data_IF_814525311819
#
_entry.id   IF_814525311819
#
_cell.length_a   1.000
_cell.length_b   1.000
_cell.length_c   1.000
_cell.angle_alpha   90.00
_cell.angle_beta   90.00
_cell.angle_gamma   90.00
#
_symmetry.space_group_name_H-M   'P 1'
#
loop_
_entity.id
_entity.type
_entity.pdbx_description
1 polymer ?
#
# COMPACT_ATOMS: atom_id res chain seq x y z
N UNK A 1 3.37 11.62 -9.38
CA UNK A 1 2.58 10.62 -8.79
C UNK A 1 2.36 10.88 -7.24
N UNK A 2 0.95 10.67 -6.73
CA UNK A 2 0.64 10.84 -5.48
C UNK A 2 0.49 9.15 -5.08
N UNK A 3 0.96 8.86 -4.01
CA UNK A 3 1.25 7.32 -3.16
C UNK A 3 0.90 7.83 -2.05
N UNK A 4 -0.26 6.90 -1.55
CA UNK A 4 -0.82 7.26 0.12
C UNK A 4 -0.34 5.76 0.56
N UNK A 5 -0.03 5.91 1.53
CA UNK A 5 1.10 5.07 2.32
C UNK A 5 0.23 4.89 3.65
N UNK A 6 -0.47 3.31 4.01
CA UNK A 6 -1.02 3.11 5.02
C UNK A 6 -0.29 2.20 6.36
N UNK A 7 -0.52 2.47 6.73
CA UNK A 7 0.18 1.66 8.34
C UNK A 7 0.21 2.61 9.39
N UNK A 8 0.08 1.47 10.85
CA UNK A 8 -0.12 2.20 12.04
C UNK A 8 1.32 2.90 12.62
N UNK A 9 2.27 2.17 11.91
CA UNK A 9 3.71 2.41 12.52
C UNK A 9 4.58 3.95 11.66
N UNK A 10 4.34 4.82 12.27
CA UNK A 10 5.08 6.14 11.91
C UNK A 10 6.11 5.66 11.82
N UNK A 11 7.38 5.00 11.79
CA UNK A 11 8.32 5.00 11.63
C UNK A 11 8.59 3.56 10.30
N UNK A 12 7.62 2.89 10.64
CA UNK A 12 7.40 2.02 8.91
C UNK A 12 7.03 2.71 7.39
N UNK A 13 6.15 4.15 7.86
CA UNK A 13 5.84 5.04 7.02
C UNK A 13 7.23 5.49 6.46
N UNK A 14 7.95 6.31 7.20
CA UNK A 14 9.35 6.89 7.01
C UNK A 14 10.23 5.79 6.18
N UNK A 15 10.50 4.19 6.85
CA UNK A 15 10.87 3.33 6.01
C UNK A 15 10.83 3.11 4.36
N UNK A 16 9.02 2.64 4.58
CA UNK A 16 8.54 2.76 3.09
C UNK A 16 8.98 4.26 2.63
N UNK A 17 9.20 5.31 2.91
CA UNK A 17 9.25 6.90 2.16
C UNK A 17 10.83 6.65 1.42
N UNK A 18 11.44 5.87 2.48
CA UNK A 18 13.11 5.84 2.27
C UNK A 18 13.51 4.77 1.13
N UNK A 19 12.50 3.50 1.34
CA UNK A 19 12.65 2.54 0.09
C UNK A 19 12.21 3.19 -1.53
N UNK A 20 10.91 3.54 -1.32
CA UNK A 20 10.54 4.35 -2.76
C UNK A 20 11.46 4.96 -3.07
N UNK A 21 12.16 6.11 -2.30
CA UNK A 21 12.96 6.78 -3.14
C UNK A 21 14.59 6.18 -3.48
N UNK A 22 15.13 5.12 -2.81
CA UNK A 22 15.97 4.28 -3.17
C UNK A 22 15.62 3.33 -4.51
N UNK A 23 14.18 2.86 -4.09
CA UNK A 23 13.74 2.08 -5.97
C UNK A 23 14.12 3.08 -6.64
N UNK A 24 14.12 4.79 -6.56
CA UNK A 24 14.42 5.13 -7.97
C UNK A 24 13.06 6.12 -8.42
N UNK A 25 11.91 5.80 -7.18
CA UNK A 25 10.70 6.37 -7.20
C UNK A 25 10.99 8.04 -6.50
N UNK A 26 11.18 9.35 -7.25
CA UNK A 26 11.62 10.50 -6.63
C UNK A 26 10.25 11.27 -7.47
N UNK A 27 9.93 12.47 -6.28
CA UNK A 27 9.28 13.45 -6.79
C UNK A 27 7.84 13.24 -6.38
N UNK A 28 7.48 12.14 -5.81
CA UNK A 28 6.42 11.58 -5.52
C UNK A 28 5.69 12.19 -4.36
N UNK A 29 4.22 12.90 -4.68
CA UNK A 29 3.82 13.22 -3.01
C UNK A 29 2.94 12.13 -2.03
N UNK A 30 3.54 12.46 -1.12
CA UNK A 30 2.75 10.90 -0.31
C UNK A 30 1.88 11.71 0.53
N UNK A 31 1.26 10.86 0.93
CA UNK A 31 -0.21 11.03 1.64
C UNK A 31 -0.03 9.50 2.62
N UNK A 32 -0.19 10.00 3.90
CA UNK A 32 -0.16 9.15 4.87
C UNK A 32 -1.47 9.13 5.67
N UNK A 33 -1.34 7.46 6.30
CA UNK A 33 -2.67 7.09 6.81
C UNK A 33 -2.46 6.01 7.99
N UNK A 34 -2.71 6.57 9.14
CA UNK A 34 -2.19 5.45 10.40
C UNK A 34 -3.09 4.19 10.60
N UNK A 35 -4.36 4.32 9.94
CA UNK A 35 -5.45 3.15 9.62
C UNK A 35 -6.14 3.07 8.60
N UNK A 36 -6.94 1.58 8.42
CA UNK A 36 -7.49 1.58 7.18
C UNK A 36 -8.65 2.82 7.02
N UNK A 37 -9.75 2.80 8.01
CA UNK A 37 -10.44 3.98 8.09
C UNK A 37 -9.84 5.65 7.88
N UNK A 38 -9.03 5.80 8.23
CA UNK A 38 -8.74 7.20 7.45
C UNK A 38 -8.04 6.91 6.43
N UNK A 39 -7.23 5.82 6.15
CA UNK A 39 -6.93 5.45 4.31
C UNK A 39 -8.10 5.58 3.52
N UNK A 40 -9.00 4.85 4.06
CA UNK A 40 -10.26 4.81 2.78
C UNK A 40 -10.64 6.36 2.91
N UNK A 41 -10.68 7.02 3.24
CA UNK A 41 -11.54 8.55 3.87
C UNK A 41 -10.31 9.17 2.61
N UNK A 42 -9.07 9.32 3.10
CA UNK A 42 -7.61 9.55 2.24
C UNK A 42 -8.01 9.50 0.80
N UNK A 43 -8.33 8.01 0.32
CA UNK A 43 -8.10 7.43 -0.64
C UNK A 43 -9.19 8.16 -1.83
N UNK A 44 -10.41 8.51 -1.07
CA UNK A 44 -11.60 9.55 -1.75
C UNK A 44 -11.04 10.85 -2.21
N UNK A 45 -10.90 11.50 -0.96
CA UNK A 45 -10.56 12.73 -1.09
C UNK A 45 -8.72 12.83 -1.59
N UNK A 46 -7.97 12.33 -1.42
CA UNK A 46 -6.58 12.66 -2.42
C UNK A 46 -6.54 12.19 -3.89
N UNK A 47 -7.35 11.10 -4.28
CA UNK A 47 -7.42 10.44 -5.51
C UNK A 47 -5.90 9.93 -5.72
N UNK A 48 -5.56 9.34 -4.60
CA UNK A 48 -3.86 8.82 -5.06
C UNK A 48 -3.51 7.93 -6.24
N UNK A 49 -2.48 7.54 -6.75
CA UNK A 49 -2.29 6.64 -8.30
C UNK A 49 -1.59 5.59 -7.54
N UNK A 50 -1.45 5.40 -6.54
CA UNK A 50 -1.16 4.42 -5.90
C UNK A 50 -1.08 4.34 -4.53
N UNK A 51 -1.43 2.73 -3.70
CA UNK A 51 -1.57 2.55 -2.31
C UNK A 51 -0.77 1.18 -2.14
N UNK A 52 0.32 1.89 -0.79
CA UNK A 52 0.74 1.04 -0.41
C UNK A 52 0.35 0.74 1.16
N UNK A 53 -0.05 -0.68 1.48
CA UNK A 53 -1.02 -0.40 2.79
C UNK A 53 -0.33 -1.66 3.95
N UNK A 54 0.15 -1.88 4.84
CA UNK A 54 0.28 -2.92 5.71
C UNK A 54 -1.48 -3.44 5.84
N UNK A 55 -1.22 -5.29 6.33
CA UNK A 55 -2.65 -5.27 6.70
C UNK A 55 -3.05 -5.32 7.83
N UNK A 56 -1.92 -5.05 9.17
CA UNK A 56 -2.77 -5.45 10.71
C UNK A 56 -2.45 -4.04 11.09
N UNK A 57 -4.24 -3.60 10.74
CA UNK A 57 -3.56 -1.49 11.27
C UNK A 57 -5.25 -1.44 11.97
N UNK A 58 -5.59 -0.41 13.24
CA UNK A 58 -6.80 -0.77 14.11
C UNK A 58 -7.62 -0.23 12.80
N UNK A 59 -8.82 -0.34 13.56
CA UNK A 59 -10.12 0.01 13.34
C UNK A 59 -10.78 -0.29 11.93
N UNK A 60 -9.84 -0.58 11.21
CA UNK A 60 -9.90 -0.51 10.18
C UNK A 60 -8.29 -1.91 9.31
N UNK A 61 -8.74 -2.91 9.12
CA UNK A 61 -7.45 -3.92 8.45
C UNK A 61 -7.24 -3.43 7.03
N UNK A 62 -6.25 -3.87 6.47
CA UNK A 62 -5.73 -3.47 4.99
C UNK A 62 -6.32 -3.62 4.09
N UNK A 63 -6.86 -5.17 4.53
CA UNK A 63 -7.67 -5.92 3.01
C UNK A 63 -8.89 -5.86 3.59
N UNK A 64 -9.31 -5.05 4.62
CA UNK A 64 -11.10 -4.73 4.61
C UNK A 64 -10.63 -3.25 3.92
N UNK A 65 -10.00 -2.54 4.14
CA UNK A 65 -9.55 -1.09 3.23
C UNK A 65 -9.82 -1.71 1.64
N UNK A 66 -9.26 -2.26 1.40
CA UNK A 66 -9.21 -2.63 -0.21
C UNK A 66 -10.56 -3.28 -0.59
N UNK A 67 -11.09 -3.80 0.03
CA UNK A 67 -12.30 -4.29 -0.20
C UNK A 67 -13.54 -3.53 -0.07
N UNK A 68 -13.17 -2.42 0.73
CA UNK A 68 -14.01 -1.38 0.51
C UNK A 68 -13.86 -0.40 -0.57
N UNK A 69 -12.74 -0.37 -1.09
CA UNK A 69 -12.71 0.72 -2.37
C UNK A 69 -12.96 -0.28 -3.59
N UNK A 70 -12.85 -1.82 -3.76
CA UNK A 70 -13.32 -2.10 -4.55
C UNK A 70 -14.32 -2.30 -4.94
N UNK A 71 -15.40 -2.74 -3.90
CA UNK A 71 -16.74 -2.17 -3.28
C UNK A 71 -17.54 -0.89 -3.74
N UNK A 72 -16.51 0.06 -3.63
CA UNK A 72 -17.29 1.36 -3.96
C UNK A 72 -16.53 1.93 -5.29
N UNK A 73 -15.94 1.04 -6.18
CA UNK A 73 -16.06 1.47 -7.75
C UNK A 73 -14.69 2.09 -8.10
N UNK A 74 -13.47 2.01 -6.67
CA UNK A 74 -12.51 2.31 -7.11
C UNK A 74 -11.35 1.41 -7.41
N UNK A 75 -10.63 1.72 -8.72
CA UNK A 75 -9.63 0.49 -9.01
C UNK A 75 -8.22 0.64 -8.77
N UNK A 76 -7.70 1.72 -7.62
CA UNK A 76 -6.78 2.19 -7.93
C UNK A 76 -5.93 1.13 -7.83
N UNK A 77 -4.18 1.20 -7.89
CA UNK A 77 -3.15 -0.02 -7.82
C UNK A 77 -3.08 0.21 -6.73
N UNK A 78 -3.01 -0.93 -5.58
CA UNK A 78 -2.74 -1.31 -4.76
C UNK A 78 -1.85 -2.35 -4.19
N UNK A 79 -1.05 -2.06 -3.19
CA UNK A 79 -0.31 -3.28 -2.75
C UNK A 79 -0.18 -3.66 -1.46
N UNK A 80 0.55 -4.09 -0.42
CA UNK A 80 0.43 -4.66 0.23
C UNK A 80 2.09 -5.03 1.15
N UNK A 81 2.36 -4.22 2.07
CA UNK A 81 3.83 -4.55 3.08
C UNK A 81 3.64 -4.74 4.10
N UNK A 82 3.82 -5.68 4.36
CA UNK A 82 3.22 -6.45 5.68
C UNK A 82 4.33 -7.98 5.92
N UNK A 83 3.66 -8.40 7.47
CA UNK A 83 4.53 -9.50 7.66
C UNK A 83 3.44 -10.46 7.46
N UNK A 84 2.33 -10.21 6.89
CA UNK A 84 1.27 -11.18 6.76
C UNK A 84 1.58 -12.05 4.97
N UNK A 85 2.81 -12.88 5.10
CA UNK A 85 3.32 -13.15 4.07
C UNK A 85 2.52 -14.80 3.45
N UNK A 86 1.97 -15.53 4.50
CA UNK A 86 1.22 -16.58 3.99
C UNK A 86 0.58 -17.00 2.79
N UNK A 87 0.68 -18.30 1.76
CA UNK A 87 0.00 -18.49 0.54
C UNK A 87 -1.57 -17.96 0.47
N UNK A 88 -2.36 -18.35 2.20
CA UNK A 88 -3.55 -17.96 2.30
C UNK A 88 -3.99 -16.31 1.83
N UNK A 89 -2.83 -15.55 2.61
CA UNK A 89 -3.14 -14.59 2.68
C UNK A 89 -2.48 -13.26 1.11
N UNK A 90 -1.82 -14.04 0.59
CA UNK A 90 -0.95 -13.99 -0.85
C UNK A 90 -2.30 -14.14 -1.69
N UNK A 91 -2.99 -15.10 -1.45
CA UNK A 91 -3.98 -15.34 -2.83
C UNK A 91 -5.43 -14.80 -2.05
N UNK A 92 -5.67 -14.28 -0.74
CA UNK A 92 -6.44 -13.45 -1.25
C UNK A 92 -6.44 -11.80 -1.28
N UNK A 93 -5.82 -11.38 -0.90
CA UNK A 93 -4.51 -10.14 -1.81
C UNK A 93 -5.07 -9.83 -3.54
N UNK A 94 -4.86 -11.10 -3.70
CA UNK A 94 -4.70 -11.08 -5.03
C UNK A 94 -6.31 -11.46 -5.70
N UNK A 95 -7.13 -11.63 -4.99
CA UNK A 95 -8.29 -12.35 -5.19
C UNK A 95 -9.66 -11.05 -5.02
N UNK A 96 -8.87 -10.26 -3.99
CA UNK A 96 -9.56 -8.46 -3.23
C UNK A 96 -9.33 -7.64 -4.27
N UNK A 97 -8.27 -7.92 -5.54
CA UNK A 97 -7.69 -6.99 -6.07
C UNK A 97 -6.28 -6.28 -6.09
N UNK A 98 -5.35 -6.80 -5.18
CA UNK A 98 -4.25 -5.96 -4.98
C UNK A 98 -3.36 -6.60 -6.11
N UNK A 99 -2.26 -5.72 -6.81
CA UNK A 99 -1.06 -6.12 -7.47
C UNK A 99 0.25 -6.48 -7.11
N UNK A 100 -0.17 -6.30 -6.00
CA UNK A 100 1.82 -6.73 -5.22
C UNK A 100 1.59 -7.21 -3.46
N UNK A 101 2.34 -7.92 -2.95
CA UNK A 101 2.20 -8.07 -1.62
C UNK A 101 4.02 -8.56 -1.20
N UNK A 102 4.60 -7.39 -0.91
CA UNK A 102 6.13 -7.27 -0.01
C UNK A 102 5.89 -7.64 1.18
N UNK A 103 7.04 -8.75 1.66
CA UNK A 103 6.86 -9.16 3.09
C UNK A 103 8.28 -8.74 3.89
N UNK A 104 7.67 -8.17 5.08
CA UNK A 104 8.74 -7.56 6.13
C UNK A 104 9.78 -8.76 6.37
N UNK A 105 11.11 -8.18 6.91
CA UNK A 105 11.75 -6.88 6.27
C UNK A 105 11.84 -7.28 4.68
N UNK A 106 11.53 -6.05 4.29
CA UNK A 106 11.85 -5.52 2.64
C UNK A 106 13.24 -4.82 2.66
N UNK A 107 13.81 -4.99 1.23
CA UNK A 107 14.81 -3.44 0.80
C UNK A 107 14.11 -3.18 -0.46
N UNK A 108 14.90 -2.17 -0.57
CA UNK A 108 14.37 -1.10 -2.01
C UNK A 108 14.20 -2.08 -3.41
N UNK A 109 14.82 -2.52 -3.60
CA UNK A 109 15.10 -3.62 -4.37
C UNK A 109 13.32 -4.31 -4.96
N UNK A 110 12.78 -5.05 -3.75
CA UNK A 110 11.80 -5.18 -3.84
C UNK A 110 10.84 -4.33 -3.69
N UNK A 111 10.50 -3.01 -3.87
CA UNK A 111 9.61 -2.23 -4.35
C UNK A 111 9.76 -1.75 -5.92
N UNK A 112 11.17 -1.68 -6.44
CA UNK A 112 11.74 -1.24 -7.44
C UNK A 112 10.46 -2.51 -8.26
N UNK A 113 11.05 -3.82 -7.80
CA UNK A 113 10.66 -4.72 -9.04
C UNK A 113 9.05 -5.21 -9.02
N UNK A 114 8.41 -4.89 -7.74
CA UNK A 114 6.75 -4.96 -7.64
C UNK A 114 6.34 -3.49 -8.31
N UNK A 115 6.72 -2.42 -8.79
CA UNK A 115 6.12 -1.10 -9.04
C UNK A 115 6.68 -0.80 -10.63
N UNK A 116 7.78 -1.37 -10.94
CA UNK A 116 8.04 -1.50 -12.08
C UNK A 116 7.35 -1.29 -13.32
N UNK A 117 5.88 -2.24 -13.29
CA UNK A 117 5.24 -2.35 -14.00
C UNK A 117 4.10 -0.55 -14.44
N UNK A 118 4.34 -0.10 -12.83
CA UNK A 118 3.53 0.81 -13.01
C UNK A 118 3.96 2.19 -12.80
N UNK A 119 5.36 2.49 -12.82
CA UNK A 119 5.99 4.02 -12.73
C UNK A 119 7.02 3.73 -13.99
N UNK A 120 7.44 4.95 -14.61
CA UNK A 120 8.94 4.97 -15.82
C UNK A 120 9.62 5.26 -15.08
#
# INVERSE_FOLDING_TARGET
MKILIADDSRAMRMVIKAMLREAGIRGAEIVEAADGAEALQKAGDEDPDLIISDWNMPNMTGIEFLQALRAGGNDVTFGFATTEVSAEMRALAADSGASFLIGKPFAAADFAQALAAYID
#
